data_IF_810406595886
#
_entry.id   IF_810406595886
#
_cell.length_a   1.000
_cell.length_b   1.000
_cell.length_c   1.000
_cell.angle_alpha   90.00
_cell.angle_beta   90.00
_cell.angle_gamma   90.00
#
_symmetry.space_group_name_H-M   'P 1'
#
loop_
_entity.id
_entity.type
_entity.pdbx_description
1 polymer ?
#
# COMPACT_ATOMS: atom_id res chain seq x y z
N UNK A 1 76.83 -42.81 17.64
CA UNK A 1 77.31 -41.91 17.27
C UNK A 1 75.69 -41.43 16.40
N UNK A 2 74.77 -41.15 16.87
CA UNK A 2 74.39 -39.51 15.84
C UNK A 2 73.85 -39.77 14.38
N UNK A 3 72.33 -39.83 14.19
CA UNK A 3 71.65 -38.84 14.12
C UNK A 3 70.65 -38.84 14.07
N UNK A 4 70.02 -37.85 15.02
CA UNK A 4 68.15 -37.50 14.47
C UNK A 4 68.07 -36.99 13.67
N UNK A 5 67.64 -37.03 12.60
CA UNK A 5 66.74 -36.23 11.71
C UNK A 5 65.11 -35.49 12.37
N UNK A 6 65.04 -34.15 12.58
CA UNK A 6 64.18 -33.55 12.81
C UNK A 6 63.20 -33.06 11.68
N UNK A 7 62.00 -33.59 11.91
CA UNK A 7 61.28 -32.91 10.86
C UNK A 7 60.92 -31.63 10.63
N UNK A 8 60.99 -30.53 10.22
CA UNK A 8 60.32 -29.48 10.41
C UNK A 8 58.97 -28.97 9.81
N UNK A 9 58.37 -28.88 11.00
CA UNK A 9 56.93 -28.38 11.00
C UNK A 9 56.85 -26.98 10.34
N UNK A 10 55.97 -26.46 9.32
CA UNK A 10 55.47 -25.67 8.76
C UNK A 10 54.96 -24.76 9.08
N UNK A 11 55.05 -22.87 9.85
CA UNK A 11 54.06 -22.35 10.53
C UNK A 11 52.78 -22.16 9.93
N UNK A 12 51.90 -22.59 10.11
CA UNK A 12 49.95 -22.36 9.92
C UNK A 12 49.85 -20.45 9.82
N UNK A 13 49.50 -20.15 9.06
CA UNK A 13 49.04 -18.82 8.75
C UNK A 13 47.83 -18.39 9.81
N UNK A 14 47.93 -17.23 9.73
CA UNK A 14 46.82 -16.59 10.74
C UNK A 14 45.49 -16.45 10.27
N UNK A 15 44.53 -17.22 10.80
CA UNK A 15 42.80 -16.87 10.48
C UNK A 15 42.45 -15.65 10.87
N UNK A 16 41.70 -15.15 9.64
CA UNK A 16 41.54 -13.62 9.30
C UNK A 16 40.50 -13.19 10.26
N UNK A 17 40.11 -12.50 10.74
CA UNK A 17 39.63 -12.16 12.02
C UNK A 17 38.31 -11.53 11.27
N UNK A 18 36.83 -11.52 12.02
CA UNK A 18 36.04 -11.34 11.32
C UNK A 18 35.55 -9.59 11.55
N UNK A 19 35.25 -9.46 10.38
CA UNK A 19 34.76 -7.90 10.07
C UNK A 19 33.21 -7.68 10.71
N UNK A 20 33.41 -6.24 11.90
CA UNK A 20 32.45 -5.97 12.38
C UNK A 20 31.03 -5.69 11.46
N UNK A 21 29.68 -6.12 11.32
CA UNK A 21 28.72 -6.15 10.55
C UNK A 21 28.20 -4.43 11.05
N UNK A 22 27.29 -3.49 10.12
CA UNK A 22 27.26 -2.09 10.31
C UNK A 22 26.37 -2.55 10.63
N UNK A 23 26.33 -1.57 12.38
CA UNK A 23 24.52 -1.91 13.14
C UNK A 23 23.29 -0.60 12.36
N UNK A 24 22.79 -1.60 11.92
CA UNK A 24 21.60 -1.17 11.14
C UNK A 24 21.35 0.78 12.45
N UNK A 25 20.61 1.35 12.18
CA UNK A 25 20.67 2.58 12.87
C UNK A 25 18.82 2.64 13.18
N UNK A 26 18.31 2.71 14.57
CA UNK A 26 17.21 2.62 15.49
C UNK A 26 16.53 3.71 14.62
N UNK A 27 15.69 3.94 13.73
CA UNK A 27 15.17 5.34 13.52
C UNK A 27 13.83 4.85 14.75
N UNK A 28 13.88 6.28 15.10
CA UNK A 28 13.13 6.43 16.40
C UNK A 28 11.90 7.20 16.06
N UNK A 29 11.04 6.96 16.22
CA UNK A 29 9.32 7.49 15.58
C UNK A 29 9.21 8.60 15.68
N UNK A 30 8.84 9.39 14.66
CA UNK A 30 8.57 11.18 14.90
C UNK A 30 7.41 11.69 16.15
N UNK A 31 7.32 11.91 16.76
CA UNK A 31 6.07 12.86 17.14
C UNK A 31 5.14 12.75 15.91
N UNK A 32 3.74 12.59 16.66
CA UNK A 32 2.43 12.43 15.67
C UNK A 32 1.91 13.61 15.39
N UNK A 33 2.42 14.57 16.10
CA UNK A 33 1.70 15.85 15.88
C UNK A 33 1.97 16.95 14.49
N UNK A 34 2.64 16.69 14.09
CA UNK A 34 3.23 17.81 12.99
C UNK A 34 3.25 16.84 11.35
N UNK A 35 2.58 15.92 11.32
CA UNK A 35 2.05 14.88 9.78
C UNK A 35 1.76 15.84 9.14
N UNK A 36 1.91 16.72 7.72
CA UNK A 36 1.93 17.42 6.72
C UNK A 36 0.71 16.75 6.32
N UNK A 37 -0.33 17.70 6.75
CA UNK A 37 -1.53 17.66 6.22
C UNK A 37 -1.85 18.16 4.76
N UNK A 38 -1.98 17.00 3.47
CA UNK A 38 -1.37 16.83 2.03
C UNK A 38 -0.33 16.84 1.79
N UNK A 39 0.23 15.54 2.52
CA UNK A 39 1.41 14.71 2.19
C UNK A 39 1.88 14.66 0.22
N UNK A 40 3.13 14.52 0.16
CA UNK A 40 3.61 14.13 -1.21
C UNK A 40 2.90 13.40 -2.30
N UNK A 41 3.18 13.57 -3.35
CA UNK A 41 2.73 12.52 -4.63
C UNK A 41 3.30 11.36 -4.42
N UNK A 42 2.88 10.21 -4.11
CA UNK A 42 3.50 8.80 -4.23
C UNK A 42 2.95 8.25 -5.44
N UNK A 43 3.94 7.21 -6.32
CA UNK A 43 3.35 6.74 -7.66
C UNK A 43 4.28 5.18 -8.29
N UNK A 44 4.54 4.87 -8.70
CA UNK A 44 4.67 3.30 -9.41
C UNK A 44 6.05 3.58 -8.98
N UNK A 45 6.80 4.53 -9.06
CA UNK A 45 8.40 4.36 -9.04
C UNK A 45 9.23 4.81 -7.16
N UNK A 46 8.03 4.96 -6.74
CA UNK A 46 8.10 5.26 -5.60
C UNK A 46 8.04 3.84 -4.27
N UNK A 47 8.99 3.59 -3.32
CA UNK A 47 9.02 2.35 -2.33
C UNK A 47 8.00 2.52 -1.48
N UNK A 48 6.96 1.82 -1.86
CA UNK A 48 5.70 1.83 -1.01
C UNK A 48 5.44 0.44 -0.41
N UNK A 49 6.26 0.22 1.02
CA UNK A 49 6.56 -0.81 1.98
C UNK A 49 5.12 -1.68 2.52
N UNK A 50 5.03 -3.20 2.50
CA UNK A 50 3.30 -3.60 2.85
C UNK A 50 3.22 -3.08 4.39
N UNK A 51 3.87 -2.43 5.15
CA UNK A 51 3.87 -1.69 6.25
C UNK A 51 4.77 -0.77 6.64
N UNK A 52 3.77 0.52 6.35
CA UNK A 52 4.53 1.71 6.27
C UNK A 52 4.87 2.09 7.15
N UNK A 53 5.93 2.74 7.55
CA UNK A 53 6.61 3.24 9.49
C UNK A 53 5.33 4.88 9.17
N UNK A 54 4.70 4.92 10.65
CA UNK A 54 4.14 6.19 11.01
C UNK A 54 4.62 7.29 10.35
N UNK A 55 3.96 8.03 9.47
CA UNK A 55 4.10 9.50 9.77
C UNK A 55 4.99 9.30 8.21
N UNK A 56 5.32 8.88 7.46
CA UNK A 56 6.15 8.50 6.54
C UNK A 56 4.87 9.08 5.30
N UNK A 57 5.19 9.78 4.06
CA UNK A 57 4.15 9.86 3.44
C UNK A 57 3.19 8.31 2.43
N UNK A 58 4.00 7.37 2.36
CA UNK A 58 3.20 6.02 2.09
C UNK A 58 1.66 5.84 2.97
N UNK A 59 2.32 5.92 4.60
CA UNK A 59 1.40 5.55 5.96
C UNK A 59 0.20 6.90 5.60
N UNK A 60 0.40 8.18 5.37
CA UNK A 60 -0.37 9.02 5.26
C UNK A 60 -1.26 8.58 4.29
N UNK A 61 -1.20 8.00 2.79
CA UNK A 61 -2.04 7.38 2.26
C UNK A 61 -3.52 6.93 2.86
N UNK A 62 -3.31 6.07 3.62
CA UNK A 62 -4.82 5.24 4.60
C UNK A 62 -4.65 6.10 5.97
N UNK A 63 -3.87 7.20 6.39
CA UNK A 63 -3.93 7.65 7.93
C UNK A 63 -5.47 8.65 7.44
N UNK A 64 -6.31 7.90 8.37
CA UNK A 64 -7.45 8.82 8.76
C UNK A 64 -7.16 10.10 9.58
N UNK A 65 -7.56 11.27 9.36
CA UNK A 65 -6.46 11.88 10.46
C UNK A 65 -8.43 12.28 11.11
N UNK A 66 -9.38 12.27 10.90
CA UNK A 66 -10.70 12.46 11.67
C UNK A 66 -10.89 11.20 12.91
N UNK A 67 -10.03 10.30 12.30
CA UNK A 67 -10.28 9.18 14.12
C UNK A 67 -9.04 9.07 13.85
N UNK A 68 -7.78 9.67 13.67
CA UNK A 68 -6.52 9.12 13.96
C UNK A 68 -6.28 7.58 13.74
N UNK A 69 -6.42 7.11 12.84
CA UNK A 69 -6.28 5.60 12.36
C UNK A 69 -5.74 5.38 10.84
N UNK A 70 -4.25 4.64 11.18
CA UNK A 70 -4.77 4.07 9.87
C UNK A 70 -4.90 2.71 9.16
N UNK A 71 -5.52 2.73 8.36
CA UNK A 71 -6.46 1.01 7.71
C UNK A 71 -5.57 0.71 6.61
N UNK A 72 -5.17 -0.12 6.67
CA UNK A 72 -4.12 -1.33 6.08
C UNK A 72 -5.21 -1.45 4.82
N UNK A 73 -6.29 -2.14 4.04
CA UNK A 73 -7.39 -1.86 3.00
C UNK A 73 -7.50 -0.85 2.31
N UNK A 74 -7.25 0.50 2.92
CA UNK A 74 -7.17 2.05 1.92
C UNK A 74 -5.93 2.26 2.17
N UNK A 75 -4.92 1.26 2.18
CA UNK A 75 -3.45 1.93 1.83
C UNK A 75 -3.39 0.78 0.36
N UNK A 76 -3.99 -0.64 0.99
CA UNK A 76 -3.79 -1.40 -0.67
C UNK A 76 -4.46 -1.39 -1.29
N UNK A 77 -5.65 -0.67 -1.10
CA UNK A 77 -6.27 0.64 -2.73
C UNK A 77 -5.37 1.16 -3.12
N UNK A 78 -4.83 2.33 -2.12
CA UNK A 78 -4.04 3.13 -2.76
C UNK A 78 -2.91 2.56 -3.51
N UNK A 79 -1.87 1.57 -3.46
CA UNK A 79 -1.45 1.34 -4.26
C UNK A 79 -1.48 0.31 -5.20
N UNK A 80 -2.67 -0.04 -5.07
CA UNK A 80 -3.18 -0.49 -6.42
C UNK A 80 -3.74 0.64 -7.45
N UNK A 81 -4.48 1.64 -6.96
CA UNK A 81 -4.89 2.77 -8.11
C UNK A 81 -3.13 3.01 -8.44
N UNK A 82 -2.30 3.60 -7.68
CA UNK A 82 -0.99 3.75 -8.10
C UNK A 82 -0.66 2.77 -9.29
N UNK A 83 -0.11 1.50 -8.99
CA UNK A 83 -0.13 0.47 -9.77
C UNK A 83 -0.39 0.40 -10.86
N UNK A 84 -2.00 -0.30 -10.81
CA UNK A 84 -2.29 -0.48 -12.14
C UNK A 84 -3.17 0.79 -13.12
N UNK A 85 -2.88 1.90 -12.67
CA UNK A 85 -3.43 3.11 -13.13
C UNK A 85 -2.31 3.99 -13.62
N UNK A 86 -0.81 3.63 -13.12
CA UNK A 86 -0.15 4.54 -13.17
C UNK A 86 0.26 6.18 -12.69
N UNK A 87 -0.66 6.13 -11.84
CA UNK A 87 -0.78 7.64 -11.09
C UNK A 87 -0.03 7.67 -10.08
N UNK A 88 0.54 9.10 -9.53
CA UNK A 88 0.75 9.51 -7.98
C UNK A 88 -0.50 10.02 -7.48
N UNK A 89 -0.66 9.53 -6.19
CA UNK A 89 -1.74 9.95 -5.51
C UNK A 89 -1.28 10.27 -4.26
N UNK A 90 -2.21 11.43 -3.28
CA UNK A 90 -1.88 11.46 -1.82
C UNK A 90 -2.98 11.94 -1.42
N UNK A 91 -3.06 11.58 -0.39
CA UNK A 91 -4.60 11.57 0.68
C UNK A 91 -4.64 12.85 0.34
N UNK A 92 -6.49 13.01 0.55
CA UNK A 92 -7.05 14.31 0.56
C UNK A 92 -7.02 15.34 1.80
N UNK A 93 -7.30 16.29 1.97
CA UNK A 93 -7.08 16.70 2.79
C UNK A 93 -8.32 17.00 3.93
N UNK A 94 -8.41 16.84 5.59
CA UNK A 94 -9.33 17.00 6.13
C UNK A 94 -10.68 17.88 5.72
N UNK A 95 -11.98 17.01 5.39
CA UNK A 95 -12.73 17.06 5.34
C UNK A 95 -13.32 17.00 3.49
N UNK A 96 -11.95 16.85 3.05
CA UNK A 96 -12.67 16.19 2.09
C UNK A 96 -13.77 15.38 1.99
N UNK A 97 -14.38 15.09 0.59
CA UNK A 97 -15.67 14.05 0.42
C UNK A 97 -15.08 12.52 -0.32
N UNK A 98 -13.76 12.65 -0.53
CA UNK A 98 -13.35 12.03 -1.44
C UNK A 98 -11.81 11.48 -0.83
N UNK A 99 -11.04 10.28 -0.97
CA UNK A 99 -10.30 9.99 -0.08
C UNK A 99 -8.49 10.03 -1.30
N UNK A 100 -8.38 10.35 -2.01
CA UNK A 100 -7.41 11.01 -2.85
C UNK A 100 -7.47 11.67 -3.76
N UNK A 101 -6.05 11.98 -4.09
CA UNK A 101 -6.15 12.86 -5.32
C UNK A 101 -4.55 12.79 -6.12
N UNK A 102 -4.88 12.63 -7.20
CA UNK A 102 -3.82 12.50 -8.20
C UNK A 102 -3.43 13.85 -8.93
N UNK A 103 -1.76 13.24 -9.58
CA UNK A 103 -0.57 14.48 -10.01
C UNK A 103 -1.77 15.91 -10.76
N UNK A 104 -2.99 15.08 -11.11
CA UNK A 104 -3.23 15.86 -12.13
C UNK A 104 -4.62 16.62 -12.17
N UNK A 105 -5.34 16.26 -10.51
CA UNK A 105 -6.38 17.01 -9.81
C UNK A 105 -7.57 15.78 -9.85
N UNK A 106 -7.19 14.82 -10.69
CA UNK A 106 -8.41 13.64 -10.49
C UNK A 106 -8.67 13.25 -8.54
N UNK A 107 -10.15 13.21 -8.11
CA UNK A 107 -10.92 13.06 -7.36
C UNK A 107 -10.81 11.55 -7.25
N UNK A 108 -10.60 10.37 -6.30
CA UNK A 108 -10.59 9.21 -5.98
C UNK A 108 -11.48 9.16 -4.70
N UNK A 109 -12.58 8.10 -4.99
CA UNK A 109 -13.09 7.38 -3.24
C UNK A 109 -13.43 6.20 -4.07
N UNK A 110 -12.60 5.44 -3.19
CA UNK A 110 -12.70 3.94 -3.45
C UNK A 110 -13.55 3.08 -2.39
N UNK A 111 -13.99 2.04 -3.07
CA UNK A 111 -14.76 1.13 -2.17
C UNK A 111 -14.32 -0.49 -2.73
N UNK A 112 -14.88 -1.37 -1.21
CA UNK A 112 -14.54 -2.78 -1.67
C UNK A 112 -13.51 -3.63 -0.90
N UNK A 113 -12.40 -3.08 -0.79
CA UNK A 113 -11.55 -4.13 -0.06
C UNK A 113 -11.90 -4.57 1.40
N UNK A 114 -12.67 -5.62 1.27
CA UNK A 114 -13.11 -6.12 2.92
C UNK A 114 -13.38 -7.45 2.36
N UNK A 115 -12.96 -8.26 3.77
CA UNK A 115 -12.59 -9.81 3.68
C UNK A 115 -14.43 -10.46 2.78
N UNK A 116 -13.72 -11.38 1.36
CA UNK A 116 -14.97 -12.64 0.99
C UNK A 116 -15.75 -12.73 2.01
N UNK A 117 -15.63 -13.01 3.39
CA UNK A 117 -16.48 -13.77 3.44
C UNK A 117 -17.92 -12.88 3.68
N UNK A 118 -17.87 -11.55 3.84
CA UNK A 118 -18.76 -10.87 3.95
C UNK A 118 -19.47 -10.02 2.68
N UNK A 119 -18.89 -10.97 1.72
CA UNK A 119 -19.69 -10.59 -0.12
C UNK A 119 -21.15 -10.31 -0.29
N UNK A 120 -21.79 -11.76 0.36
CA UNK A 120 -22.88 -11.80 0.27
C UNK A 120 -24.30 -10.58 0.83
N UNK A 121 -23.62 -10.44 2.28
CA UNK A 121 -24.29 -9.65 3.13
C UNK A 121 -23.84 -8.00 3.17
N UNK A 122 -22.81 -7.63 2.20
CA UNK A 122 -22.45 -6.51 1.69
C UNK A 122 -22.78 -5.96 0.75
N UNK A 123 -22.99 -7.02 -0.24
CA UNK A 123 -23.46 -6.69 -1.64
C UNK A 123 -24.11 -5.52 -2.46
N UNK A 124 -25.56 -5.75 -1.18
CA UNK A 124 -26.44 -4.60 -2.05
C UNK A 124 -25.81 -2.69 -1.39
N UNK A 125 -25.02 -2.76 -0.54
CA UNK A 125 -24.24 -2.02 0.62
C UNK A 125 -23.46 -1.67 -0.53
N UNK A 126 -22.06 -2.29 -0.94
CA UNK A 126 -21.69 -2.22 -1.88
C UNK A 126 -21.69 -1.75 -3.64
N UNK A 127 -23.16 -2.12 -3.96
CA UNK A 127 -23.39 -1.39 -4.94
C UNK A 127 -23.85 -0.02 -5.05
N UNK A 128 -24.71 0.00 -3.97
CA UNK A 128 -25.16 1.74 -3.56
C UNK A 128 -23.75 2.64 -3.26
N UNK A 129 -22.50 2.15 -2.52
CA UNK A 129 -21.57 2.68 -2.27
C UNK A 129 -20.99 3.40 -3.83
N UNK A 130 -21.47 2.46 -4.93
CA UNK A 130 -20.47 2.36 -6.02
C UNK A 130 -21.25 4.02 -6.44
N UNK A 131 -22.45 4.02 -6.93
CA UNK A 131 -23.32 4.59 -7.09
C UNK A 131 -23.12 5.91 -6.48
N UNK A 132 -23.42 6.03 -4.85
CA UNK A 132 -22.92 6.85 -4.17
C UNK A 132 -21.58 7.72 -4.32
N UNK A 133 -20.47 7.12 -4.31
CA UNK A 133 -19.09 7.99 -4.75
C UNK A 133 -19.15 8.44 -5.86
N UNK A 134 -19.48 8.41 -6.83
CA UNK A 134 -20.05 8.82 -8.21
C UNK A 134 -20.62 9.98 -8.08
N UNK A 135 -21.17 10.10 -6.99
CA UNK A 135 -21.50 12.16 -6.93
C UNK A 135 -20.18 13.13 -5.99
N UNK A 136 -18.62 12.38 -5.30
CA UNK A 136 -18.43 12.55 -4.49
C UNK A 136 -17.03 12.64 -5.21
N UNK A 137 -16.51 11.76 -6.10
CA UNK A 137 -15.41 11.74 -6.77
C UNK A 137 -15.38 11.46 -8.36
N UNK A 138 -14.67 11.99 -9.13
CA UNK A 138 -14.43 11.85 -10.66
C UNK A 138 -13.90 10.44 -10.89
N UNK A 139 -13.56 9.38 -9.46
CA UNK A 139 -13.23 8.38 -10.29
C UNK A 139 -13.40 7.08 -8.88
N UNK A 140 -14.10 6.19 -9.26
CA UNK A 140 -14.67 5.04 -8.33
C UNK A 140 -14.00 3.93 -8.40
N UNK A 141 -12.41 3.59 -7.78
CA UNK A 141 -11.94 2.70 -7.72
C UNK A 141 -12.94 1.41 -7.24
N UNK A 142 -13.24 0.35 -7.16
CA UNK A 142 -13.59 -0.89 -7.13
C UNK A 142 -13.07 -2.15 -6.81
N UNK A 143 -12.09 -1.89 -5.49
CA UNK A 143 -10.86 -3.10 -5.02
C UNK A 143 -11.98 -4.28 -5.26
N UNK A 144 -11.44 -5.07 -5.74
CA UNK A 144 -11.98 -6.88 -5.53
C UNK A 144 -11.04 -7.54 -5.07
N UNK A 145 -9.43 -7.32 -4.63
CA UNK A 145 -8.72 -8.19 -4.52
C UNK A 145 -8.60 -9.52 -3.22
N UNK A 146 -9.51 -9.03 -2.62
CA UNK A 146 -9.83 -9.65 -1.69
C UNK A 146 -11.37 -10.90 -2.14
N UNK A 147 -12.01 -10.46 -2.81
CA UNK A 147 -13.14 -11.25 -3.58
C UNK A 147 -12.34 -12.43 -4.44
N UNK A 148 -13.47 -13.39 -4.21
CA UNK A 148 -13.33 -15.15 -4.95
C UNK A 148 -13.72 -14.37 -6.62
N UNK A 149 -13.03 -15.49 -7.47
CA UNK A 149 -13.24 -15.45 -9.07
C UNK A 149 -15.07 -15.17 -9.54
N UNK A 150 -15.77 -16.11 -9.14
CA UNK A 150 -17.27 -15.48 -9.07
C UNK A 150 -17.84 -14.47 -8.09
N UNK A 151 -16.94 -13.96 -6.77
CA UNK A 151 -17.50 -12.61 -6.82
C UNK A 151 -17.07 -11.34 -7.39
N UNK A 152 -15.72 -12.14 -8.26
CA UNK A 152 -15.27 -10.53 -9.07
C UNK A 152 -15.97 -10.70 -10.42
N UNK A 153 -16.46 -11.95 -11.15
CA UNK A 153 -17.48 -11.75 -12.26
C UNK A 153 -18.95 -10.85 -11.54
N UNK A 154 -19.19 -11.06 -10.60
CA UNK A 154 -20.43 -10.31 -10.27
C UNK A 154 -20.13 -8.50 -9.81
N UNK A 155 -19.40 -8.44 -9.60
CA UNK A 155 -18.94 -7.14 -9.42
C UNK A 155 -18.14 -6.58 -11.06
N UNK A 156 -17.61 -7.13 -11.83
CA UNK A 156 -17.99 -6.82 -13.08
C UNK A 156 -18.87 -6.99 -13.44
N UNK A 157 -20.13 -7.79 -14.03
CA UNK A 157 -21.41 -7.49 -14.61
C UNK A 157 -22.04 -6.16 -14.09
N UNK A 158 -21.74 -5.92 -12.64
CA UNK A 158 -22.50 -5.16 -12.05
C UNK A 158 -21.85 -3.61 -13.17
N UNK A 159 -20.80 -3.10 -12.66
CA UNK A 159 -19.73 -2.35 -13.03
C UNK A 159 -20.12 -2.59 -14.45
N UNK A 160 -20.15 -2.95 -15.70
CA UNK A 160 -20.12 -2.75 -16.76
C UNK A 160 -21.85 -2.78 -17.19
N UNK A 161 -23.24 -2.64 -16.35
CA UNK A 161 -24.43 -2.57 -16.05
C UNK A 161 -24.33 -0.90 -15.90
N UNK A 162 -23.70 -0.32 -15.39
CA UNK A 162 -23.53 1.10 -15.17
C UNK A 162 -22.96 1.93 -16.24
N UNK A 163 -22.46 1.16 -17.02
CA UNK A 163 -21.90 1.84 -18.56
C UNK A 163 -21.00 3.11 -18.23
N UNK A 164 -20.57 3.85 -17.62
CA UNK A 164 -19.79 4.66 -16.46
C UNK A 164 -18.51 4.45 -16.71
N UNK A 165 -17.46 4.92 -17.04
CA UNK A 165 -16.26 4.92 -17.39
C UNK A 165 -15.15 5.16 -15.84
N UNK A 166 -15.57 5.65 -15.34
CA UNK A 166 -15.84 6.67 -13.96
C UNK A 166 -15.45 5.79 -12.89
N UNK A 167 -16.45 4.20 -13.19
CA UNK A 167 -16.25 3.20 -12.18
C UNK A 167 -14.96 2.29 -12.63
N UNK A 168 -14.06 2.02 -12.04
CA UNK A 168 -13.03 1.16 -12.40
C UNK A 168 -12.53 0.19 -11.19
N UNK A 169 -12.44 -1.34 -12.04
CA UNK A 169 -12.39 -2.20 -10.93
C UNK A 169 -10.31 -2.40 -11.10
N UNK A 170 -10.47 -2.57 -9.70
CA UNK A 170 -8.88 -2.70 -9.62
C UNK A 170 -8.60 -3.70 -8.26
N UNK A 171 -7.22 -4.52 -8.31
CA UNK A 171 -6.78 -5.84 -8.04
C UNK A 171 -7.47 -6.75 -8.78
N UNK A 172 -8.22 -7.13 -10.09
CA UNK A 172 -8.54 -8.35 -10.37
C UNK A 172 -7.68 -8.60 -11.42
N UNK A 173 -6.96 -9.23 -10.67
CA UNK A 173 -5.86 -10.60 -10.82
C UNK A 173 -5.99 -12.03 -10.70
#
# INVERSE_FOLDING_TARGET
MSELTHEIATPSAPEPEPVPTPATPALTPAPLSHLPVGGEFLGPDDALPASPTPGTPAYLLAFDPAVGKFRQSEYETARRIIDERQVRLRRAEPGARHDWVDQHGTTYDAVGNFPAKFFDKQWDKLKEQIVLHLKKAQVVPVDVAQFTEEQRVLVREFVRGLANVQVVIVGDK
#
